data_IF_136293933097
#
_entry.id   IF_136293933097
#
_cell.length_a   1.000
_cell.length_b   1.000
_cell.length_c   1.000
_cell.angle_alpha   90.00
_cell.angle_beta   90.00
_cell.angle_gamma   90.00
#
_symmetry.space_group_name_H-M   'P 1'
#
loop_
_entity.id
_entity.type
_entity.pdbx_description
1 polymer ?
#
# COMPACT_ATOMS: atom_id res chain seq x y z
N UNK A 1 -2.23 14.73 -17.75
CA UNK A 1 -2.13 14.21 -16.35
C UNK A 1 -2.65 12.75 -16.36
N UNK A 2 -1.06 11.73 -15.39
CA UNK A 2 -0.95 10.70 -15.12
C UNK A 2 -1.25 10.24 -14.42
N UNK A 3 -2.21 9.57 -13.68
CA UNK A 3 -2.86 9.13 -12.40
C UNK A 3 -2.24 8.00 -11.82
N UNK A 4 -1.58 8.12 -11.16
CA UNK A 4 -0.86 6.60 -10.37
C UNK A 4 -1.96 6.32 -8.97
N UNK A 5 -2.62 5.02 -8.77
CA UNK A 5 -3.14 4.50 -7.83
C UNK A 5 -2.31 3.73 -7.13
N UNK A 6 -2.00 3.53 -5.76
CA UNK A 6 -1.87 2.15 -5.52
C UNK A 6 -2.48 1.96 -3.75
N UNK A 7 -2.29 0.69 -2.93
CA UNK A 7 -3.21 0.12 -2.12
C UNK A 7 -2.31 -0.43 -0.77
N UNK A 8 -2.55 -0.33 0.49
CA UNK A 8 -1.69 -1.24 1.25
C UNK A 8 -2.23 -0.29 2.50
N UNK A 9 -1.65 -1.07 3.50
CA UNK A 9 -1.96 -0.78 5.22
C UNK A 9 -0.99 0.36 5.60
N UNK A 10 -0.05 0.71 5.01
CA UNK A 10 1.15 1.48 5.68
C UNK A 10 1.67 1.25 7.30
N UNK A 11 1.55 -0.04 7.49
CA UNK A 11 1.86 0.04 9.13
C UNK A 11 3.48 0.30 9.25
N UNK A 12 3.50 1.10 10.54
CA UNK A 12 5.08 1.63 10.54
C UNK A 12 5.70 2.53 9.33
N UNK A 13 4.81 2.25 8.06
CA UNK A 13 5.25 3.29 7.06
C UNK A 13 6.98 3.43 6.96
N UNK A 14 7.54 2.65 7.11
CA UNK A 14 8.86 2.02 6.97
C UNK A 14 9.88 2.72 5.87
N UNK A 15 11.07 2.59 5.51
CA UNK A 15 12.27 3.04 4.64
C UNK A 15 11.32 2.08 3.15
N UNK A 16 11.31 1.01 3.63
CA UNK A 16 10.84 0.34 1.83
C UNK A 16 8.87 0.64 1.80
N UNK A 17 8.48 1.37 2.66
CA UNK A 17 7.18 2.27 1.81
C UNK A 17 7.16 3.45 1.31
N UNK A 18 8.77 4.02 1.48
CA UNK A 18 8.82 5.11 1.11
C UNK A 18 9.49 4.96 -0.42
N UNK A 19 10.28 4.24 -0.21
CA UNK A 19 10.98 3.70 -1.57
C UNK A 19 9.83 3.49 -2.43
N UNK A 20 8.96 2.94 -2.30
CA UNK A 20 7.67 2.07 -2.90
C UNK A 20 6.97 3.85 -3.76
N UNK A 21 6.85 4.08 -2.49
CA UNK A 21 5.79 5.58 -2.99
C UNK A 21 6.92 6.33 -4.04
N UNK A 22 8.07 6.70 -3.46
CA UNK A 22 8.80 7.28 -4.60
C UNK A 22 9.04 6.52 -5.60
N UNK A 23 9.31 6.22 -6.14
CA UNK A 23 8.93 4.98 -7.08
C UNK A 23 7.94 5.26 -8.19
N UNK A 24 6.65 4.88 -7.13
CA UNK A 24 5.16 5.10 -7.49
C UNK A 24 5.23 6.55 -8.34
N UNK A 25 5.65 7.71 -7.69
CA UNK A 25 5.83 9.32 -8.10
C UNK A 25 6.30 9.67 -9.41
N UNK A 26 7.72 8.70 -9.75
CA UNK A 26 8.22 8.95 -10.74
C UNK A 26 7.67 8.47 -11.99
N UNK A 27 6.53 7.64 -11.37
CA UNK A 27 5.66 7.38 -13.22
C UNK A 27 4.31 7.75 -13.37
N UNK A 28 4.41 9.04 -12.34
CA UNK A 28 3.35 9.72 -12.21
C UNK A 28 3.19 10.97 -11.95
N UNK A 29 1.94 11.91 -12.32
CA UNK A 29 2.10 13.10 -12.07
C UNK A 29 1.29 13.31 -10.53
N UNK A 30 0.13 12.42 -10.20
CA UNK A 30 -0.10 12.52 -8.84
C UNK A 30 -0.65 11.43 -9.06
N UNK A 31 0.00 10.80 -7.46
CA UNK A 31 -0.68 9.55 -6.98
C UNK A 31 -1.56 9.63 -6.12
N UNK A 32 -2.37 8.75 -5.91
CA UNK A 32 -3.62 8.27 -4.88
C UNK A 32 -2.86 6.87 -4.10
N UNK A 33 -3.35 7.30 -2.58
CA UNK A 33 -2.91 6.43 -2.03
C UNK A 33 -4.00 5.52 -0.87
N UNK A 34 -4.50 4.41 -1.51
CA UNK A 34 -5.67 3.84 -0.85
C UNK A 34 -4.79 3.12 0.56
N UNK A 35 -5.62 3.70 1.57
CA UNK A 35 -5.53 3.46 3.01
C UNK A 35 -5.99 2.56 3.69
N UNK A 36 -5.76 1.44 3.53
CA UNK A 36 -6.75 0.43 3.98
C UNK A 36 -6.10 0.30 6.09
N UNK A 37 -7.84 0.40 6.81
CA UNK A 37 -7.77 0.63 8.01
C UNK A 37 -6.99 -0.52 8.96
N UNK A 38 -8.07 -1.34 8.60
CA UNK A 38 -7.76 -2.92 9.36
C UNK A 38 -7.62 -4.15 8.05
N UNK A 39 -6.57 -4.99 7.64
CA UNK A 39 -6.31 -5.82 6.73
C UNK A 39 -7.02 -7.22 7.48
N UNK A 40 -7.09 -7.32 9.15
CA UNK A 40 -7.72 -8.29 9.73
C UNK A 40 -9.11 -8.41 9.44
N UNK A 41 -9.86 -7.66 9.46
CA UNK A 41 -11.14 -7.59 9.38
C UNK A 41 -11.76 -8.45 8.36
N UNK A 42 -11.00 -8.84 6.95
CA UNK A 42 -11.99 -9.78 6.21
C UNK A 42 -11.17 -10.54 5.81
N UNK A 43 -9.57 -10.85 6.27
CA UNK A 43 -8.39 -11.87 6.28
C UNK A 43 -7.72 -11.98 7.47
N UNK A 44 -8.65 -12.20 8.51
CA UNK A 44 -8.28 -12.62 9.81
C UNK A 44 -7.36 -13.97 10.27
N UNK A 45 -7.38 -14.43 9.33
CA UNK A 45 -6.06 -15.85 9.21
C UNK A 45 -4.71 -15.36 8.81
N UNK A 46 -4.46 -14.84 7.51
CA UNK A 46 -3.53 -13.98 6.87
C UNK A 46 -2.82 -12.59 7.62
N UNK A 47 -3.68 -11.78 7.98
CA UNK A 47 -3.30 -10.55 8.18
C UNK A 47 -3.55 -10.06 9.64
N UNK A 48 -2.32 -9.51 10.28
CA UNK A 48 -1.98 -8.91 11.63
C UNK A 48 -3.33 -7.46 11.69
N UNK A 49 -3.45 -7.38 13.17
CA UNK A 49 -4.18 -5.38 13.20
C UNK A 49 -2.82 -5.30 13.16
N UNK A 50 -3.16 -3.46 12.28
CA UNK A 50 -2.04 -2.95 12.25
C UNK A 50 -1.84 -2.23 13.55
N UNK A 51 -0.28 -2.15 14.14
CA UNK A 51 0.53 -1.41 15.56
C UNK A 51 -0.16 -0.48 15.32
N UNK A 52 0.22 0.43 14.18
CA UNK A 52 -0.50 2.10 14.46
C UNK A 52 -1.94 2.22 14.04
N UNK A 53 -2.40 3.09 14.85
CA UNK A 53 -3.64 3.21 14.41
C UNK A 53 -3.65 3.90 13.29
N UNK A 54 -5.34 3.80 11.97
CA UNK A 54 -5.30 4.61 10.80
C UNK A 54 -5.07 6.15 11.12
N UNK A 55 -5.22 6.56 11.75
CA UNK A 55 -4.74 8.09 12.26
C UNK A 55 -3.31 8.34 12.12
N UNK A 56 -2.87 7.68 12.66
CA UNK A 56 -1.11 7.41 12.57
C UNK A 56 -0.52 7.42 11.40
N UNK A 57 -1.39 6.48 10.72
CA UNK A 57 -0.77 5.76 9.26
C UNK A 57 -1.00 6.96 8.21
N UNK A 58 -2.63 7.56 8.41
CA UNK A 58 -2.45 8.86 7.79
C UNK A 58 -1.48 10.10 8.03
N UNK A 59 -1.40 10.29 9.45
CA UNK A 59 -0.58 11.30 9.82
C UNK A 59 0.80 11.33 8.55
N UNK A 60 1.50 9.89 9.05
CA UNK A 60 2.61 9.87 8.11
C UNK A 60 2.35 9.89 6.33
N UNK A 61 1.67 9.53 5.84
CA UNK A 61 1.60 9.83 4.47
C UNK A 61 1.05 11.26 3.89
N UNK A 62 0.32 11.84 5.03
CA UNK A 62 -0.02 13.16 4.76
C UNK A 62 0.92 13.79 4.96
N UNK A 63 1.99 13.87 4.99
CA UNK A 63 3.70 14.47 5.51
C UNK A 63 4.68 13.82 4.35
N UNK A 64 3.80 12.86 3.35
CA UNK A 64 5.07 12.37 2.14
C UNK A 64 4.91 12.64 1.13
N UNK A 65 5.96 13.66 1.01
CA UNK A 65 5.89 14.32 -0.34
C UNK A 65 5.44 13.71 -1.66
N UNK A 66 5.81 12.74 -1.53
CA UNK A 66 5.66 11.75 -3.14
C UNK A 66 3.73 11.80 -3.21
N UNK A 67 2.91 11.60 -1.82
CA UNK A 67 1.70 11.08 -1.73
C UNK A 67 0.58 12.80 -2.15
N UNK A 68 -0.47 12.40 -2.97
CA UNK A 68 -0.90 13.68 -3.42
C UNK A 68 -2.72 13.59 -2.67
N UNK A 69 -2.75 12.26 -3.09
CA UNK A 69 -4.28 12.15 -1.83
C UNK A 69 -4.10 10.61 -1.35
N UNK A 70 -5.20 10.78 -0.08
CA UNK A 70 -5.47 9.54 0.43
C UNK A 70 -6.34 8.81 0.44
N UNK A 71 -7.03 8.10 -0.24
CA UNK A 71 -8.58 7.45 0.20
C UNK A 71 -8.46 6.01 1.42
N UNK A 72 -9.20 6.04 2.47
CA UNK A 72 -9.13 5.13 3.25
C UNK A 72 -10.16 3.66 2.88
N UNK A 73 -10.34 2.73 2.72
CA UNK A 73 -10.75 1.76 2.73
C UNK A 73 -11.00 0.64 3.80
N UNK A 74 -11.78 -0.19 4.40
CA UNK A 74 -11.89 -0.72 4.73
C UNK A 74 -11.78 -2.65 4.73
N UNK A 75 -12.10 -3.17 3.19
CA UNK A 75 -12.19 -4.33 3.12
C UNK A 75 -11.89 -4.25 1.46
N UNK A 76 -11.41 -5.48 1.06
CA UNK A 76 -10.86 -5.56 -0.73
C UNK A 76 -12.46 -5.54 -1.58
N UNK A 77 -13.43 -5.51 -1.00
CA UNK A 77 -14.19 -5.39 -1.63
C UNK A 77 -14.63 -4.09 -1.54
N UNK A 78 -14.23 -3.13 -1.11
CA UNK A 78 -14.23 -1.33 -0.96
C UNK A 78 -12.88 -1.00 -2.06
N UNK A 79 -12.27 -1.92 -1.72
CA UNK A 79 -11.07 -1.67 -3.00
C UNK A 79 -11.29 -2.06 -4.43
N UNK A 80 -11.76 -3.14 -4.55
CA UNK A 80 -12.50 -3.13 -5.68
C UNK A 80 -13.35 -2.10 -6.60
N UNK A 81 -14.58 -2.36 -5.33
CA UNK A 81 -15.31 -1.05 -5.89
C UNK A 81 -14.49 0.16 -6.00
N UNK A 82 -13.72 0.59 -5.29
CA UNK A 82 -12.93 1.67 -5.79
C UNK A 82 -12.16 1.67 -7.04
N UNK A 83 -11.74 1.00 -7.43
CA UNK A 83 -11.06 0.53 -8.57
C UNK A 83 -11.81 0.77 -10.13
N UNK A 84 -13.20 0.26 -9.80
CA UNK A 84 -13.70 0.87 -10.97
C UNK A 84 -14.30 1.95 -11.08
N UNK A 85 -14.44 2.84 -9.45
CA UNK A 85 -15.16 3.80 -9.92
C UNK A 85 -14.39 5.00 -10.16
N UNK A 86 -13.24 4.94 -9.27
CA UNK A 86 -11.94 6.07 -9.91
C UNK A 86 -11.19 6.14 -11.16
N UNK A 87 -11.13 7.19 -11.24
CA UNK A 87 -10.85 7.95 -12.85
C UNK A 87 -8.86 7.50 -11.75
N UNK A 88 -7.96 6.79 -12.82
CA UNK A 88 -6.34 6.67 -12.76
C UNK A 88 -6.02 5.74 -13.74
N UNK A 89 -4.95 6.25 -14.34
CA UNK A 89 -3.96 5.61 -15.46
C UNK A 89 -3.41 4.61 -14.98
N UNK A 90 -2.36 4.53 -13.87
CA UNK A 90 -1.60 3.49 -13.62
C UNK A 90 -1.62 3.20 -11.92
N UNK A 91 -1.75 1.70 -11.72
CA UNK A 91 -2.13 1.04 -10.52
C UNK A 91 -0.70 0.18 -10.79
N UNK A 92 0.00 0.32 -8.89
CA UNK A 92 1.19 0.11 -8.98
C UNK A 92 1.36 -0.81 -7.81
N UNK A 93 1.49 -2.26 -8.10
CA UNK A 93 1.75 -3.37 -6.89
C UNK A 93 3.20 -3.83 -6.99
N UNK A 94 3.76 -4.77 -6.06
CA UNK A 94 4.46 -5.15 -6.03
C UNK A 94 5.09 -6.09 -6.88
N UNK A 95 6.15 -6.42 -7.22
CA UNK A 95 5.98 -7.75 -8.31
C UNK A 95 5.85 -8.90 -8.19
N UNK A 96 5.99 -8.94 -6.67
CA UNK A 96 5.54 -10.73 -6.34
C UNK A 96 3.97 -10.95 -7.03
N UNK A 97 3.33 -9.63 -6.99
CA UNK A 97 1.49 -10.22 -7.25
C UNK A 97 1.66 -10.23 -8.89
N UNK A 98 3.04 -10.34 -9.89
CA UNK A 98 2.70 -10.15 -11.32
C UNK A 98 1.90 -11.66 -11.69
N UNK A 99 2.34 -12.72 -11.03
CA UNK A 99 1.64 -14.21 -10.80
C UNK A 99 0.98 -14.19 -10.06
N UNK A 100 0.37 -14.00 -9.65
CA UNK A 100 -0.80 -13.90 -8.43
C UNK A 100 -1.74 -13.13 -8.54
N UNK A 101 -3.09 -14.12 -8.05
CA UNK A 101 -4.22 -13.40 -7.73
C UNK A 101 -4.24 -12.07 -6.85
N UNK A 102 -4.90 -11.10 -7.50
CA UNK A 102 -5.19 -10.00 -6.32
C UNK A 102 -6.49 -9.09 -6.79
N UNK A 103 -6.68 -8.12 -5.85
CA UNK A 103 -8.33 -7.53 -5.88
C UNK A 103 -8.02 -6.73 -6.95
N UNK A 104 -8.89 -6.87 -7.87
CA UNK A 104 -9.47 -6.21 -8.94
C UNK A 104 -8.38 -6.67 -10.32
N UNK A 105 -7.97 -7.71 -10.34
CA UNK A 105 -7.24 -8.46 -11.44
C UNK A 105 -7.99 -8.79 -12.56
N UNK A 106 -9.19 -9.47 -12.17
CA UNK A 106 -9.99 -10.17 -13.39
C UNK A 106 -11.09 -8.34 -13.33
N UNK A 107 -10.90 -7.82 -13.35
CA UNK A 107 -11.53 -5.88 -13.72
C UNK A 107 -11.61 -6.18 -15.45
N UNK A 108 -12.68 -6.17 -16.02
CA UNK A 108 -12.32 -5.38 -17.58
C UNK A 108 -11.20 -4.59 -17.84
N UNK A 109 -9.50 -4.45 -18.35
CA UNK A 109 -9.09 -3.81 -18.65
C UNK A 109 -7.87 -3.53 -17.46
N UNK A 110 -8.41 -3.85 -16.82
CA UNK A 110 -7.54 -3.36 -15.08
C UNK A 110 -6.16 -4.01 -15.61
N UNK A 111 -5.96 -4.97 -15.71
CA UNK A 111 -4.65 -5.55 -16.21
C UNK A 111 -3.75 -4.82 -16.78
N UNK A 112 -4.09 -4.31 -17.94
CA UNK A 112 -3.09 -3.73 -19.07
C UNK A 112 -3.08 -2.15 -17.79
N UNK A 113 -3.07 -1.93 -16.87
CA UNK A 113 -3.37 -1.06 -16.26
C UNK A 113 -2.03 -0.77 -14.79
N UNK A 114 -1.69 -2.51 -14.85
CA UNK A 114 -1.25 -2.60 -13.76
C UNK A 114 0.23 -2.56 -14.23
N UNK A 115 1.09 -1.88 -12.62
CA UNK A 115 3.12 -1.98 -13.06
C UNK A 115 3.19 -2.62 -11.71
N UNK A 116 3.88 -3.34 -12.27
CA UNK A 116 4.71 -4.19 -11.11
C UNK A 116 5.88 -3.37 -10.42
N UNK A 117 6.06 -3.21 -9.21
CA UNK A 117 7.35 -2.32 -8.81
C UNK A 117 8.52 -3.25 -8.92
N UNK A 118 9.48 -2.73 -8.67
CA UNK A 118 10.72 -3.74 -8.57
C UNK A 118 11.19 -4.06 -6.97
N UNK A 119 11.45 -4.64 -6.55
CA UNK A 119 11.33 -4.92 -4.96
C UNK A 119 12.99 -4.91 -4.95
N UNK A 120 14.18 -3.94 -4.51
CA UNK A 120 15.77 -3.70 -4.97
C UNK A 120 16.00 -3.75 -3.11
N UNK A 121 15.48 -3.54 -2.07
CA UNK A 121 15.93 -3.59 -1.00
C UNK A 121 15.02 -4.89 0.01
N UNK A 122 15.24 -4.99 1.05
CA UNK A 122 15.12 -6.07 2.03
C UNK A 122 14.08 -5.89 3.71
N UNK A 123 13.93 -4.13 3.08
CA UNK A 123 13.13 -3.50 4.36
C UNK A 123 11.95 -3.98 4.31
N UNK A 124 11.23 -4.40 5.78
CA UNK A 124 9.77 -5.17 5.72
C UNK A 124 9.58 -4.64 7.34
N UNK A 125 8.12 -4.59 7.70
CA UNK A 125 7.68 -4.63 8.75
C UNK A 125 7.93 -5.49 9.68
N UNK A 126 7.84 -6.91 9.09
CA UNK A 126 8.37 -8.10 9.91
C UNK A 126 9.81 -7.65 10.70
N UNK A 127 11.03 -7.59 9.71
CA UNK A 127 11.96 -7.28 10.10
C UNK A 127 12.23 -6.02 11.47
N UNK A 128 10.91 -5.17 11.11
CA UNK A 128 11.18 -3.78 12.19
C UNK A 128 10.94 -4.36 13.80
N UNK A 129 9.90 -4.86 13.68
CA UNK A 129 9.27 -5.88 14.31
C UNK A 129 9.99 -6.71 15.42
N UNK A 130 10.94 -7.57 14.50
CA UNK A 130 11.76 -8.36 15.19
C UNK A 130 12.83 -7.89 16.09
N UNK A 131 13.49 -6.70 15.28
CA UNK A 131 14.41 -5.98 15.84
C UNK A 131 14.13 -5.51 16.87
N UNK A 132 12.82 -5.21 16.72
CA UNK A 132 12.12 -4.56 18.64
C UNK A 132 12.00 -5.67 19.77
N UNK A 133 11.60 -6.86 18.66
CA UNK A 133 11.16 -7.83 20.15
C UNK A 133 12.73 -8.32 20.54
N UNK A 134 13.85 -8.01 19.75
CA UNK A 134 15.11 -8.53 20.15
C UNK A 134 15.70 -7.48 21.21
N UNK A 135 15.01 -6.35 21.45
CA UNK A 135 15.82 -5.27 22.31
C UNK A 135 14.69 -5.92 23.65
N UNK A 136 16.31 -5.51 24.77
CA UNK A 136 15.51 -6.49 26.20
C UNK A 136 15.10 -4.92 26.68
N UNK A 137 15.03 -4.79 28.05
CA UNK A 137 14.62 -3.62 29.00
C UNK A 137 15.07 -2.40 28.68
N UNK A 138 16.10 -2.24 27.55
CA UNK A 138 16.46 -0.62 27.24
C UNK A 138 15.54 0.09 26.67
N UNK A 139 14.04 -0.23 26.41
CA UNK A 139 14.01 0.71 25.42
C UNK A 139 12.90 1.48 26.77
#
# INVERSE_FOLDING_TARGET
MIIGITASCFDLCHAGHLEMLKYCKKHCDYLIVMLQTDPSIDRPDTKRKPIETVFERYIRLKNCKWVDEIIPYDTEKDLENALKVLEYDIRFLGEEYENKNFTGRYIPGHLEKCHFNPRKHSFSSTNLIERIKSLKEKI
#
